data_IF_878139674600
#
_entry.id   IF_878139674600
#
_cell.length_a   1.000
_cell.length_b   1.000
_cell.length_c   1.000
_cell.angle_alpha   90.00
_cell.angle_beta   90.00
_cell.angle_gamma   90.00
#
_symmetry.space_group_name_H-M   'P 1'
#
loop_
_entity.id
_entity.type
_entity.pdbx_description
1 polymer ?
#
# COMPACT_ATOMS: atom_id res chain seq x y z
N UNK A 1 -9.89 17.69 -32.93
CA UNK A 1 -10.22 17.36 -32.05
C UNK A 1 -9.57 16.57 -31.49
N UNK A 2 -8.96 17.26 -30.49
CA UNK A 2 -7.64 16.52 -29.83
C UNK A 2 -8.05 15.85 -28.75
N UNK A 3 -7.87 14.43 -28.54
CA UNK A 3 -8.39 14.06 -26.78
C UNK A 3 -7.24 14.21 -26.06
N UNK A 4 -6.92 14.92 -24.75
CA UNK A 4 -6.10 15.29 -24.14
C UNK A 4 -6.27 14.16 -23.13
N UNK A 5 -5.12 13.85 -23.37
CA UNK A 5 -5.05 12.47 -22.41
C UNK A 5 -5.15 12.75 -20.92
N UNK A 6 -5.98 12.19 -20.44
CA UNK A 6 -5.89 11.90 -18.74
C UNK A 6 -4.72 10.92 -18.00
N UNK A 7 -3.76 11.63 -17.75
CA UNK A 7 -2.85 11.77 -16.81
C UNK A 7 -3.17 11.17 -15.76
N UNK A 8 -3.46 10.04 -15.18
CA UNK A 8 -4.69 10.07 -14.05
C UNK A 8 -3.32 9.81 -12.70
N UNK A 9 -3.87 10.75 -11.51
CA UNK A 9 -3.28 11.13 -10.51
C UNK A 9 -2.40 9.56 -9.72
N UNK A 10 -1.97 8.55 -10.69
CA UNK A 10 -1.18 7.48 -9.77
C UNK A 10 0.36 7.72 -9.65
N UNK A 11 1.37 8.14 -10.32
CA UNK A 11 2.43 8.93 -10.66
C UNK A 11 2.67 9.76 -9.31
N UNK A 12 1.63 10.01 -8.53
CA UNK A 12 2.08 11.08 -7.23
C UNK A 12 1.80 10.28 -5.94
N UNK A 13 0.40 9.58 -6.28
CA UNK A 13 0.55 8.16 -5.09
C UNK A 13 1.19 7.20 -4.79
N UNK A 14 2.05 6.90 -5.88
CA UNK A 14 3.16 5.89 -5.75
C UNK A 14 4.29 6.17 -5.51
N UNK A 15 5.02 7.61 -5.69
CA UNK A 15 5.81 8.32 -5.34
C UNK A 15 5.78 8.69 -3.66
N UNK A 16 5.00 8.84 -3.18
CA UNK A 16 4.42 9.31 -1.93
C UNK A 16 4.39 7.84 -1.26
N UNK A 17 3.80 7.22 -1.34
CA UNK A 17 4.41 5.48 -0.50
C UNK A 17 5.36 5.45 -0.68
N UNK A 18 6.28 5.26 -1.68
CA UNK A 18 7.95 5.41 -1.52
C UNK A 18 8.47 6.05 -0.36
N UNK A 19 8.23 7.45 -0.52
CA UNK A 19 8.60 8.35 0.53
C UNK A 19 8.08 8.19 2.24
N UNK A 20 6.89 7.88 1.85
CA UNK A 20 6.49 6.98 3.48
C UNK A 20 7.30 5.86 3.66
N UNK A 21 7.75 5.11 2.47
CA UNK A 21 8.09 3.65 3.37
C UNK A 21 9.64 4.30 3.79
N UNK A 22 10.54 4.88 3.14
CA UNK A 22 11.71 5.22 3.39
C UNK A 22 11.53 6.11 5.14
N UNK A 23 10.59 6.83 4.78
CA UNK A 23 10.63 7.54 6.11
C UNK A 23 10.22 6.76 7.79
N UNK A 24 9.11 5.83 7.32
CA UNK A 24 9.11 4.96 7.43
C UNK A 24 10.11 3.75 8.38
N UNK A 25 11.11 3.74 7.75
CA UNK A 25 12.48 2.51 7.28
C UNK A 25 12.10 1.25 6.83
N UNK A 26 10.74 1.35 6.67
CA UNK A 26 10.23 -0.19 5.57
C UNK A 26 11.23 -0.06 4.87
N UNK A 27 11.47 0.97 3.80
CA UNK A 27 12.49 0.92 2.65
C UNK A 27 13.54 1.42 3.01
N UNK A 28 14.99 0.35 2.73
CA UNK A 28 16.11 0.75 3.45
C UNK A 28 17.06 0.37 2.05
N UNK A 29 18.03 1.23 2.26
CA UNK A 29 18.79 1.03 1.05
C UNK A 29 20.48 0.36 1.68
N UNK A 30 21.24 -0.63 0.72
CA UNK A 30 21.91 -1.12 1.62
C UNK A 30 22.31 -2.12 1.00
N UNK A 31 23.60 -3.14 1.37
CA UNK A 31 23.32 -4.34 1.09
C UNK A 31 22.71 -5.43 1.63
N UNK A 32 21.82 -6.63 1.14
CA UNK A 32 20.74 -7.29 1.85
C UNK A 32 20.96 -8.46 0.70
N UNK A 33 21.32 -9.44 1.44
CA UNK A 33 20.67 -10.69 1.07
C UNK A 33 19.81 -11.62 1.07
N UNK A 34 18.39 -11.95 0.25
CA UNK A 34 17.81 -12.31 -0.12
C UNK A 34 17.58 -13.31 0.22
N UNK A 35 16.26 -14.37 0.60
CA UNK A 35 15.95 -15.68 0.83
C UNK A 35 16.41 -16.45 0.03
N UNK A 36 16.63 -15.39 -1.41
CA UNK A 36 17.35 -16.69 -2.46
C UNK A 36 18.99 -16.63 -2.80
N UNK A 37 19.08 -15.85 -1.80
CA UNK A 37 21.12 -15.83 -1.88
C UNK A 37 21.37 -14.72 -2.65
N UNK A 38 20.26 -13.92 -3.60
CA UNK A 38 20.59 -12.72 -4.27
C UNK A 38 20.93 -11.21 -3.24
N UNK A 39 22.19 -10.87 -3.62
CA UNK A 39 22.53 -9.29 -3.34
C UNK A 39 21.59 -8.16 -3.61
N UNK A 40 20.73 -7.49 -3.11
CA UNK A 40 19.47 -6.49 -3.00
C UNK A 40 20.30 -5.23 -2.55
N UNK A 41 20.62 -4.17 -3.77
CA UNK A 41 20.65 -3.18 -3.09
C UNK A 41 19.68 -2.08 -2.10
N UNK A 42 18.67 -2.76 -1.95
CA UNK A 42 17.41 -2.61 -1.18
C UNK A 42 16.54 -3.66 -0.37
N UNK A 43 15.83 -3.22 0.51
CA UNK A 43 14.93 -4.35 1.48
C UNK A 43 13.80 -3.16 1.99
N UNK A 44 12.96 -4.19 1.87
CA UNK A 44 11.49 -3.82 1.85
C UNK A 44 10.72 -4.75 2.91
N UNK A 45 10.82 -4.15 4.22
CA UNK A 45 9.83 -4.82 5.32
C UNK A 45 8.96 -3.79 5.90
N UNK A 46 7.91 -4.68 5.79
CA UNK A 46 6.32 -4.39 5.59
C UNK A 46 6.13 -4.38 7.17
N UNK A 47 7.31 -5.18 8.33
CA UNK A 47 6.44 -5.55 9.28
C UNK A 47 6.81 -4.20 10.17
N UNK A 48 7.24 -3.28 9.74
CA UNK A 48 7.60 -2.13 10.02
C UNK A 48 6.96 -1.22 10.61
N UNK A 49 5.55 -1.59 9.79
CA UNK A 49 4.39 -0.87 9.94
C UNK A 49 3.38 -1.50 11.17
N UNK A 50 4.11 -0.91 12.46
CA UNK A 50 3.89 -1.51 13.18
C UNK A 50 2.95 -0.61 14.34
N UNK A 51 2.84 0.59 14.23
CA UNK A 51 2.00 1.68 14.95
C UNK A 51 0.53 1.90 14.09
N UNK A 52 -0.14 2.25 15.11
CA UNK A 52 -1.40 2.70 14.41
C UNK A 52 -1.58 3.67 13.02
N UNK A 53 -0.62 4.82 13.42
CA UNK A 53 -0.40 5.78 12.64
C UNK A 53 0.22 5.32 11.17
N UNK A 54 1.11 4.98 11.36
CA UNK A 54 1.66 3.69 9.73
C UNK A 54 0.81 2.83 9.21
N UNK A 55 0.20 1.86 10.27
CA UNK A 55 -1.01 1.39 9.66
C UNK A 55 -2.02 1.83 9.09
N UNK A 56 -2.38 2.84 9.87
CA UNK A 56 -3.93 4.16 8.82
C UNK A 56 -3.36 4.37 7.78
N UNK A 57 -1.61 5.26 7.83
CA UNK A 57 -1.44 5.78 5.83
C UNK A 57 -1.43 4.65 5.45
N UNK A 58 -0.90 3.74 5.68
CA UNK A 58 -0.41 2.04 4.47
C UNK A 58 -2.06 1.97 3.93
N UNK A 59 -3.11 1.72 5.29
CA UNK A 59 -4.95 1.50 4.59
C UNK A 59 -4.95 2.37 3.15
N UNK A 60 -4.90 3.93 4.07
CA UNK A 60 -4.85 5.17 3.13
C UNK A 60 -4.27 5.21 1.69
N UNK A 61 -2.86 4.77 1.23
CA UNK A 61 -2.56 3.69 -0.01
C UNK A 61 -3.17 2.89 -0.77
N UNK A 62 -3.16 2.10 -0.02
CA UNK A 62 -4.29 0.64 -0.54
C UNK A 62 -5.69 1.34 -1.03
N UNK A 63 -6.41 2.01 -0.50
CA UNK A 63 -7.74 2.12 -0.07
C UNK A 63 -7.67 3.22 -2.06
N UNK A 64 -6.99 4.03 -1.81
CA UNK A 64 -7.23 5.30 -3.03
C UNK A 64 -6.53 4.15 -3.97
N UNK A 65 -5.63 3.63 -4.20
CA UNK A 65 -5.01 2.72 -5.28
C UNK A 65 -6.61 1.29 -5.57
N UNK A 66 -7.26 1.34 -4.66
CA UNK A 66 -8.07 0.20 -5.26
C UNK A 66 -9.51 0.80 -5.74
N UNK A 67 -9.64 2.21 -5.24
CA UNK A 67 -10.69 2.78 -5.66
C UNK A 67 -10.06 3.24 -7.36
N UNK A 68 -9.23 4.11 -7.17
CA UNK A 68 -9.03 4.43 -8.72
C UNK A 68 -8.38 3.23 -9.79
N UNK A 69 -8.55 1.65 -8.94
CA UNK A 69 -8.31 0.70 -10.08
C UNK A 69 -9.45 0.52 -10.97
N UNK A 70 -10.38 1.13 -10.66
CA UNK A 70 -12.06 -0.17 -10.89
C UNK A 70 -12.01 -1.24 -11.33
N UNK A 71 -11.47 -1.93 -10.06
CA UNK A 71 -11.52 -3.59 -10.11
C UNK A 71 -12.98 -3.48 -9.26
N UNK A 72 -13.87 -4.14 -9.98
CA UNK A 72 -15.06 -4.91 -9.00
C UNK A 72 -14.50 -5.76 -8.23
N UNK A 73 -15.09 -5.84 -6.60
CA UNK A 73 -14.90 -6.65 -5.63
C UNK A 73 -16.08 -6.67 -4.86
N UNK A 74 -15.98 -7.59 -3.42
CA UNK A 74 -17.28 -7.41 -2.79
C UNK A 74 -16.92 -7.92 -1.62
N UNK A 75 -15.65 -7.82 -1.02
CA UNK A 75 -14.93 -8.48 0.27
C UNK A 75 -13.12 -7.71 -0.02
N UNK A 76 -13.10 -8.13 1.39
CA UNK A 76 -11.23 -7.28 1.42
C UNK A 76 -11.01 -8.33 2.31
N UNK A 77 -9.96 -10.02 1.54
CA UNK A 77 -9.59 -10.68 2.05
C UNK A 77 -8.01 -10.75 2.90
N UNK A 78 -7.89 -11.00 3.88
CA UNK A 78 -6.75 -10.65 4.36
C UNK A 78 -6.09 -11.93 4.90
N UNK A 79 -4.76 -12.81 4.10
CA UNK A 79 -4.67 -13.82 4.59
C UNK A 79 -3.38 -13.93 6.17
N UNK A 80 -3.82 -15.00 6.83
CA UNK A 80 -2.78 -15.26 7.77
C UNK A 80 -1.39 -14.91 7.64
N UNK A 81 -0.61 -14.21 8.82
CA UNK A 81 -1.22 -13.65 9.67
C UNK A 81 -0.90 -12.05 9.72
N UNK A 82 0.30 -11.69 8.75
CA UNK A 82 0.14 -10.27 8.28
C UNK A 82 -0.83 -9.44 7.41
N UNK A 83 -1.96 -10.07 6.95
CA UNK A 83 -2.57 -9.73 5.88
C UNK A 83 -3.84 -9.26 7.05
N UNK A 84 -3.88 -10.19 8.32
CA UNK A 84 -5.45 -9.91 8.82
C UNK A 84 -5.01 -8.20 9.24
N UNK A 85 -4.35 -7.94 9.93
CA UNK A 85 -4.28 -5.93 10.52
C UNK A 85 -4.41 -5.40 9.30
N UNK A 86 -3.75 -5.88 8.27
CA UNK A 86 -4.23 -4.77 6.68
C UNK A 86 -5.22 -4.85 5.90
N UNK A 87 -6.08 -6.45 5.92
CA UNK A 87 -7.45 -6.00 5.70
C UNK A 87 -8.33 -5.75 6.25
N UNK A 88 -8.18 -5.58 7.58
CA UNK A 88 -9.25 -4.91 8.23
C UNK A 88 -9.26 -3.33 8.28
N UNK A 89 -7.84 -3.04 8.94
CA UNK A 89 -7.74 -1.53 8.56
C UNK A 89 -8.45 -1.36 6.45
N UNK A 90 -7.68 -1.54 5.48
CA UNK A 90 -8.12 -1.34 4.65
C UNK A 90 -9.42 -1.23 4.22
N UNK A 91 -10.77 -2.32 4.95
CA UNK A 91 -11.59 -2.42 4.82
C UNK A 91 -12.46 -1.41 5.76
N UNK A 92 -11.65 -1.10 6.74
CA UNK A 92 -12.13 0.61 7.95
C UNK A 92 -11.86 1.54 7.19
N UNK A 93 -10.85 1.53 6.20
CA UNK A 93 -10.27 2.59 5.54
C UNK A 93 -11.53 3.35 3.98
N UNK A 94 -11.98 2.04 3.38
CA UNK A 94 -12.81 1.74 2.20
C UNK A 94 -14.02 2.45 2.71
N UNK A 95 -14.85 2.07 4.00
CA UNK A 95 -15.66 2.32 4.79
C UNK A 95 -15.63 3.92 4.87
N UNK A 96 -15.03 4.23 5.64
CA UNK A 96 -14.32 5.66 6.08
C UNK A 96 -14.61 6.59 4.25
N UNK A 97 -14.46 6.31 3.71
CA UNK A 97 -14.54 6.86 1.88
C UNK A 97 -16.14 6.36 1.25
N UNK A 98 -16.85 5.71 1.75
CA UNK A 98 -18.16 5.52 1.18
C UNK A 98 -17.99 4.42 0.61
N UNK A 99 -17.43 3.49 0.26
CA UNK A 99 -17.49 2.09 -0.05
C UNK A 99 -17.17 0.97 0.99
N UNK A 100 -18.20 0.66 1.84
CA UNK A 100 -18.57 -0.35 2.57
C UNK A 100 -18.36 -1.74 1.87
N UNK A 101 -17.35 -2.72 2.30
CA UNK A 101 -17.30 -4.17 1.72
C UNK A 101 -16.99 -4.73 3.23
N UNK A 102 -16.95 -6.16 3.45
CA UNK A 102 -16.43 -6.87 4.46
C UNK A 102 -15.58 -7.57 4.60
#
# INVERSE_FOLDING_TARGET
>A
MEKSGETGQGGDLAQDFVRFAIEAGVLRFGSFKTKAGRISPYFFNAGLFDDGARMLRLAEFYAERLLASGLEFDMIFGPAYKGIPLGATVATELARRGRNVP
#
